data_IF_309532709721
#
_entry.id   IF_309532709721
#
_cell.length_a   1.000
_cell.length_b   1.000
_cell.length_c   1.000
_cell.angle_alpha   90.00
_cell.angle_beta   90.00
_cell.angle_gamma   90.00
#
_symmetry.space_group_name_H-M   'P 1'
#
loop_
_entity.id
_entity.type
_entity.pdbx_description
1 polymer ?
#
# COMPACT_ATOMS: atom_id res chain seq x y z
N UNK A 1 -13.37 -3.75 20.89
CA UNK A 1 -14.51 -4.13 20.00
C UNK A 1 -13.51 -3.84 18.31
N UNK A 2 -13.10 -4.84 17.50
CA UNK A 2 -12.78 -4.70 16.40
C UNK A 2 -14.44 -3.97 15.83
N UNK A 3 -14.16 -3.41 15.23
CA UNK A 3 -15.71 -2.65 14.06
C UNK A 3 -15.64 -3.44 13.09
N UNK A 4 -15.61 -4.95 12.92
CA UNK A 4 -15.61 -5.92 11.72
C UNK A 4 -14.56 -5.33 10.80
N UNK A 5 -13.22 -4.60 10.92
CA UNK A 5 -12.21 -4.55 9.91
C UNK A 5 -11.25 -5.18 10.46
N UNK A 6 -11.00 -5.65 9.17
CA UNK A 6 -9.48 -6.71 8.84
C UNK A 6 -8.12 -6.11 9.76
N UNK A 7 -7.52 -7.25 10.32
CA UNK A 7 -6.09 -6.67 10.69
C UNK A 7 -4.91 -6.83 9.87
N UNK A 8 -5.23 -7.32 8.53
CA UNK A 8 -3.78 -7.67 7.61
C UNK A 8 -4.03 -6.84 6.26
N UNK A 9 -3.30 -6.34 6.14
CA UNK A 9 -3.40 -5.21 4.76
C UNK A 9 -3.22 -6.02 3.64
N UNK A 10 -2.54 -7.30 3.34
CA UNK A 10 -2.63 -8.33 2.01
C UNK A 10 -3.94 -8.34 1.50
N UNK A 11 -4.71 -8.65 2.90
CA UNK A 11 -6.51 -9.01 2.93
C UNK A 11 -7.20 -8.11 2.36
N UNK A 12 -6.53 -6.56 3.07
CA UNK A 12 -7.56 -5.74 2.37
C UNK A 12 -7.43 -5.47 1.23
N UNK A 13 -6.05 -5.79 0.57
CA UNK A 13 -5.88 -5.42 -0.87
C UNK A 13 -5.91 -6.34 -1.98
N UNK A 14 -6.60 -7.49 -1.11
CA UNK A 14 -7.53 -8.76 -1.70
C UNK A 14 -8.91 -8.33 -2.36
N UNK A 15 -9.95 -7.78 -1.35
CA UNK A 15 -11.12 -7.17 -1.08
C UNK A 15 -11.01 -5.76 -2.02
N UNK A 16 -9.84 -5.24 -2.10
CA UNK A 16 -9.98 -4.16 -3.21
C UNK A 16 -9.86 -4.78 -4.73
N UNK A 17 -8.87 -6.03 -4.41
CA UNK A 17 -9.14 -6.57 -6.05
C UNK A 17 -10.38 -6.82 -6.59
N UNK A 18 -10.85 -7.57 -5.64
CA UNK A 18 -12.57 -8.05 -5.97
C UNK A 18 -13.24 -6.93 -5.95
N UNK A 19 -13.22 -5.77 -5.18
CA UNK A 19 -14.02 -4.75 -6.37
C UNK A 19 -13.85 -3.93 -6.98
N UNK A 20 -12.20 -3.96 -7.38
CA UNK A 20 -11.98 -3.44 -8.54
C UNK A 20 -12.37 -4.25 -10.33
N UNK A 21 -12.37 -5.63 -10.03
CA UNK A 21 -12.81 -6.64 -10.48
C UNK A 21 -14.15 -6.84 -11.16
N UNK A 22 -14.99 -7.00 -10.15
CA UNK A 22 -16.50 -6.88 -9.86
C UNK A 22 -17.02 -5.10 -10.74
N UNK A 23 -16.57 -4.26 -10.61
CA UNK A 23 -16.89 -3.40 -11.53
C UNK A 23 -16.14 -2.94 -12.95
N UNK A 24 -15.20 -3.89 -12.91
CA UNK A 24 -14.53 -3.97 -14.47
C UNK A 24 -15.37 -4.80 -15.49
N UNK A 25 -15.68 -5.62 -15.12
CA UNK A 25 -16.83 -6.36 -15.63
C UNK A 25 -18.89 -6.23 -15.77
N UNK A 26 -19.20 -5.48 -14.29
CA UNK A 26 -19.94 -4.86 -14.04
C UNK A 26 -20.34 -5.90 -13.35
N UNK A 27 -20.10 -6.95 -12.29
CA UNK A 27 -20.91 -7.81 -11.68
C UNK A 27 -21.47 -7.09 -10.30
N UNK A 28 -22.79 -6.39 -10.44
CA UNK A 28 -23.41 -6.30 -9.57
C UNK A 28 -24.39 -6.46 -8.63
N UNK A 29 -24.55 -8.10 -9.64
CA UNK A 29 -25.82 -8.56 -8.70
C UNK A 29 -25.20 -10.09 -8.16
N UNK A 30 -24.06 -9.97 -8.64
CA UNK A 30 -23.23 -10.91 -7.17
C UNK A 30 -23.06 -10.31 -5.48
N UNK A 31 -22.96 -9.54 -5.22
CA UNK A 31 -22.82 -8.72 -3.94
C UNK A 31 -22.98 -7.05 -3.87
N UNK A 32 -23.23 -6.44 -2.60
CA UNK A 32 -23.75 -4.96 -2.83
C UNK A 32 -21.95 -4.45 -2.73
N UNK A 33 -22.20 -3.99 -4.41
CA UNK A 33 -20.89 -2.98 -4.11
C UNK A 33 -20.49 -1.86 -4.06
N UNK A 34 -21.54 -0.87 -3.53
CA UNK A 34 -21.73 0.16 -2.86
C UNK A 34 -21.06 0.15 -1.68
N UNK A 35 -21.55 -0.81 -1.33
CA UNK A 35 -21.70 -1.23 0.27
C UNK A 35 -19.97 -1.75 0.72
N UNK A 36 -19.68 -2.49 0.22
CA UNK A 36 -17.96 -2.82 -0.39
C UNK A 36 -17.02 -1.78 -0.66
N UNK A 37 -17.23 -0.91 -1.12
CA UNK A 37 -16.49 0.18 -0.93
C UNK A 37 -16.95 0.91 -0.19
N UNK A 38 -17.90 1.68 0.44
CA UNK A 38 -18.14 2.19 1.25
C UNK A 38 -17.09 1.97 2.86
N UNK A 39 -17.22 0.11 3.13
CA UNK A 39 -16.81 -0.33 3.66
C UNK A 39 -15.06 -0.10 3.76
N UNK A 40 -14.94 -0.26 2.53
CA UNK A 40 -13.14 -0.38 2.13
C UNK A 40 -12.95 1.06 2.33
N UNK A 41 -13.58 2.04 2.38
CA UNK A 41 -12.90 3.23 2.55
C UNK A 41 -12.26 3.19 4.23
N UNK A 42 -13.26 3.17 4.97
CA UNK A 42 -12.94 2.80 6.62
C UNK A 42 -11.80 2.39 6.74
N UNK A 43 -11.94 0.88 6.20
CA UNK A 43 -10.70 -0.06 6.22
C UNK A 43 -9.42 -0.05 6.22
N UNK A 44 -9.48 0.99 4.89
CA UNK A 44 -8.13 1.94 4.45
C UNK A 44 -7.46 2.60 5.24
N UNK A 45 -8.23 3.53 5.24
CA UNK A 45 -7.83 4.28 6.22
C UNK A 45 -7.52 4.19 7.74
N UNK A 46 -7.97 2.89 8.34
CA UNK A 46 -7.70 2.52 9.55
C UNK A 46 -6.35 1.59 9.43
N UNK A 47 -5.85 1.12 8.16
CA UNK A 47 -5.04 -0.26 8.00
C UNK A 47 -4.12 1.04 7.96
N UNK A 48 -3.46 2.40 7.27
CA UNK A 48 -2.22 3.06 6.87
C UNK A 48 -1.93 3.37 8.44
N UNK A 49 -0.51 3.07 8.48
CA UNK A 49 0.62 3.72 9.86
C UNK A 49 0.73 5.02 9.13
N UNK A 50 -0.28 5.86 10.43
CA UNK A 50 0.63 7.26 10.63
C UNK A 50 1.44 7.88 11.27
N UNK A 51 2.36 6.94 11.94
CA UNK A 51 3.24 6.94 12.45
C UNK A 51 4.18 7.25 11.64
N UNK A 52 4.94 8.29 11.38
CA UNK A 52 5.94 8.63 10.49
C UNK A 52 7.40 7.88 10.95
N UNK A 53 7.52 7.76 12.22
CA UNK A 53 8.66 7.16 13.03
C UNK A 53 9.01 5.91 12.89
N UNK A 54 7.60 5.05 12.50
CA UNK A 54 8.44 3.70 12.16
C UNK A 54 8.51 3.39 10.38
N UNK A 55 8.22 4.26 9.50
CA UNK A 55 8.44 4.40 8.10
C UNK A 55 9.75 3.61 8.06
N UNK A 56 10.66 4.17 8.49
CA UNK A 56 11.91 3.83 8.11
C UNK A 56 12.91 2.78 8.77
N UNK A 57 11.80 2.48 9.72
CA UNK A 57 12.46 1.16 10.82
C UNK A 57 11.66 -0.71 10.36
N UNK A 58 10.42 -0.64 9.99
CA UNK A 58 9.35 -1.22 10.78
C UNK A 58 8.46 -1.46 9.26
N UNK A 59 8.26 -3.06 9.46
CA UNK A 59 7.02 -3.31 8.11
C UNK A 59 5.75 -2.39 8.30
N UNK A 60 5.41 -1.27 7.91
CA UNK A 60 3.99 -0.45 7.97
C UNK A 60 3.45 -0.94 6.61
N UNK A 61 1.85 -0.48 7.19
CA UNK A 61 0.94 -0.31 5.72
C UNK A 61 1.04 1.22 5.18
N UNK A 62 1.83 1.68 4.00
CA UNK A 62 1.27 2.37 3.66
C UNK A 62 0.14 2.90 2.86
N UNK A 63 0.19 4.49 2.39
CA UNK A 63 -1.14 4.52 1.12
C UNK A 63 -0.85 4.01 -0.19
N UNK A 64 0.86 3.91 -0.66
CA UNK A 64 1.03 2.81 -1.51
C UNK A 64 0.44 1.37 -2.15
N UNK A 65 0.08 1.04 -0.32
CA UNK A 65 -0.40 -0.63 -0.37
C UNK A 65 -1.38 -0.67 -1.15
N UNK A 66 -2.26 0.46 -1.26
CA UNK A 66 -3.92 0.10 -1.58
C UNK A 66 -4.25 1.10 -2.70
N UNK A 67 -3.69 1.99 -2.83
CA UNK A 67 -3.48 2.79 -4.39
C UNK A 67 -2.39 3.59 -4.66
N UNK A 68 -2.20 4.78 -5.97
CA UNK A 68 -0.92 5.31 -6.49
C UNK A 68 -1.72 6.50 -6.83
N UNK A 69 -2.77 6.66 -7.15
CA UNK A 69 -3.56 8.28 -7.63
C UNK A 69 -4.62 9.08 -7.05
N UNK A 70 -4.28 10.28 -7.42
CA UNK A 70 -5.45 11.07 -6.36
C UNK A 70 -6.84 11.23 -7.12
N UNK A 71 -7.30 10.18 -8.33
CA UNK A 71 -7.95 9.60 -8.63
C UNK A 71 -8.90 8.37 -7.73
N UNK A 72 -8.36 8.22 -7.04
CA UNK A 72 -9.14 6.78 -6.00
C UNK A 72 -9.65 6.88 -5.10
N UNK A 73 -10.90 6.35 -4.95
CA UNK A 73 -11.92 5.98 -3.70
C UNK A 73 -10.83 6.70 -2.25
N UNK A 74 -9.89 6.09 -2.31
CA UNK A 74 -9.54 6.10 -0.92
C UNK A 74 -8.30 7.43 -0.07
N UNK A 75 -7.97 8.06 -1.48
CA UNK A 75 -7.15 9.39 -1.37
C UNK A 75 -7.65 10.30 -0.52
N UNK A 76 -9.01 10.74 -0.72
CA UNK A 76 -9.67 11.98 0.14
C UNK A 76 -9.37 11.87 1.39
N UNK A 77 -9.67 10.64 2.00
CA UNK A 77 -8.97 10.34 3.47
C UNK A 77 -7.78 9.99 4.06
N UNK A 78 -6.92 9.93 2.60
CA UNK A 78 -5.57 9.73 3.30
C UNK A 78 -4.63 11.01 2.50
N UNK A 79 -5.41 11.67 2.10
CA UNK A 79 -4.59 12.82 1.39
C UNK A 79 -3.53 13.08 2.11
N UNK A 80 -3.22 13.83 3.67
CA UNK A 80 -1.91 13.98 4.02
C UNK A 80 -0.63 13.20 4.16
N UNK A 81 -1.59 11.80 4.68
CA UNK A 81 -0.09 11.06 4.83
C UNK A 81 0.15 10.16 3.33
N UNK A 82 -0.67 10.11 2.18
CA UNK A 82 -0.51 9.54 0.73
C UNK A 82 0.72 10.73 0.13
N UNK A 83 0.54 12.14 0.81
CA UNK A 83 1.52 13.30 -0.12
C UNK A 83 3.14 13.25 0.99
N UNK A 84 2.51 12.80 2.34
CA UNK A 84 3.65 12.95 2.60
C UNK A 84 4.52 11.61 2.22
N UNK A 85 3.73 10.77 2.17
CA UNK A 85 4.55 9.37 1.36
C UNK A 85 5.32 9.43 0.18
N UNK A 86 4.91 10.60 -0.53
CA UNK A 86 5.26 10.63 -1.61
C UNK A 86 6.72 11.79 -1.62
N UNK A 87 6.73 12.84 -0.28
CA UNK A 87 7.84 13.56 -0.03
C UNK A 87 8.97 12.13 0.69
N UNK A 88 8.21 11.49 1.79
CA UNK A 88 9.31 10.58 2.13
C UNK A 88 10.03 9.79 1.35
N UNK A 89 9.55 8.87 0.44
CA UNK A 89 9.96 8.30 -0.95
C UNK A 89 11.22 9.06 -1.59
N UNK A 90 10.75 10.43 -2.06
CA UNK A 90 11.70 11.37 -2.51
C UNK A 90 13.28 11.37 -1.56
N UNK A 91 12.77 11.63 -0.68
CA UNK A 91 13.85 12.20 0.16
C UNK A 91 14.94 11.04 0.90
N UNK A 92 14.07 9.92 1.21
CA UNK A 92 14.83 8.49 1.23
C UNK A 92 15.62 7.17 0.81
N UNK A 93 15.19 8.17 -0.89
CA UNK A 93 16.08 7.15 -1.73
C UNK A 93 17.68 7.12 -1.57
N UNK A 94 18.14 5.78 -1.51
CA UNK A 94 19.52 5.60 -1.62
C UNK A 94 20.43 5.81 -2.81
N UNK A 95 21.69 5.98 -2.65
CA UNK A 95 22.35 6.34 -3.87
C UNK A 95 22.63 5.31 -5.35
N UNK A 96 22.00 4.00 -5.01
CA UNK A 96 21.89 2.96 -5.91
C UNK A 96 20.19 2.84 -6.41
N UNK A 97 19.53 4.27 -5.69
CA UNK A 97 18.12 4.06 -6.44
C UNK A 97 17.12 3.17 -5.70
N UNK A 98 17.57 2.45 -4.79
CA UNK A 98 16.95 2.05 -3.75
C UNK A 98 16.50 2.14 -2.58
N UNK A 99 15.92 1.47 -1.67
CA UNK A 99 15.32 1.65 -0.01
C UNK A 99 15.75 0.28 0.50
N UNK A 100 16.00 0.51 1.68
CA UNK A 100 16.01 -0.03 2.70
C UNK A 100 14.67 -1.53 2.77
N UNK A 101 15.27 -2.71 3.39
CA UNK A 101 14.37 -3.79 3.28
C UNK A 101 14.08 -3.73 4.86
N UNK A 102 13.13 -3.12 5.61
CA UNK A 102 12.74 -2.97 6.58
C UNK A 102 12.40 -4.21 7.62
N UNK A 103 12.12 -5.11 7.12
CA UNK A 103 11.76 -6.23 7.37
C UNK A 103 12.36 -7.91 7.14
N UNK A 104 12.71 -8.96 7.60
CA UNK A 104 12.95 -10.04 7.43
C UNK A 104 12.01 -11.51 8.10
N UNK A 105 11.93 -12.41 7.26
CA UNK A 105 12.03 -13.47 7.97
C UNK A 105 13.53 -14.91 8.74
N UNK A 106 12.75 -15.53 9.75
CA UNK A 106 13.88 -16.13 10.63
C UNK A 106 14.20 -17.19 9.94
N UNK A 107 13.49 -17.81 8.85
CA UNK A 107 14.12 -19.25 7.94
C UNK A 107 14.92 -18.95 6.67
N UNK A 108 15.27 -19.99 6.07
CA UNK A 108 15.88 -20.17 4.89
C UNK A 108 17.14 -17.97 4.64
N UNK A 109 18.03 -18.33 5.45
CA UNK A 109 18.88 -17.12 5.91
C UNK A 109 19.79 -16.77 4.41
N UNK A 110 20.17 -18.23 3.56
CA UNK A 110 20.87 -17.59 2.33
C UNK A 110 19.81 -17.48 1.16
N UNK A 111 18.45 -17.81 1.13
CA UNK A 111 17.65 -17.63 -0.12
C UNK A 111 17.13 -16.29 0.80
N UNK A 112 16.87 -15.58 1.61
CA UNK A 112 16.80 -14.51 2.93
C UNK A 112 17.65 -13.44 1.72
N UNK A 113 18.87 -13.65 1.83
CA UNK A 113 19.97 -12.59 1.60
C UNK A 113 19.86 -12.15 0.02
N UNK A 114 19.05 -13.66 -0.59
CA UNK A 114 18.88 -13.05 -2.29
C UNK A 114 17.50 -12.82 -2.76
N UNK A 115 16.37 -12.80 -1.95
CA UNK A 115 15.04 -12.81 -1.98
C UNK A 115 15.10 -10.99 -1.28
N UNK A 116 16.05 -10.22 -0.78
CA UNK A 116 16.33 -9.01 0.26
C UNK A 116 16.46 -8.08 -0.95
N UNK A 117 17.84 -8.73 -2.16
CA UNK A 117 17.86 -8.01 -2.79
C UNK A 117 16.46 -7.89 -4.54
N UNK A 118 16.09 -8.93 -4.44
CA UNK A 118 14.67 -8.64 -5.46
C UNK A 118 13.69 -7.50 -4.33
N UNK A 119 13.84 -7.59 -3.92
CA UNK A 119 12.57 -7.27 -2.48
C UNK A 119 12.96 -5.68 -2.97
N UNK A 120 14.03 -5.46 -3.08
CA UNK A 120 14.99 -3.82 -3.57
C UNK A 120 14.14 -3.06 -4.89
N UNK A 121 14.32 -4.70 -5.76
CA UNK A 121 13.61 -4.54 -6.67
C UNK A 121 12.52 -3.86 -7.32
N UNK A 122 11.26 -4.85 -6.31
CA UNK A 122 10.34 -4.51 -6.47
C UNK A 122 9.47 -3.12 -5.61
N UNK A 123 10.54 -2.75 -4.84
CA UNK A 123 10.49 -1.44 -3.55
C UNK A 123 10.76 -0.37 -4.67
N UNK A 124 11.55 -0.51 -5.71
CA UNK A 124 11.80 0.47 -7.05
C UNK A 124 10.61 0.64 -7.89
N UNK A 125 10.34 -0.45 -8.68
CA UNK A 125 9.13 0.10 -9.30
C UNK A 125 8.19 0.52 -8.68
N UNK A 126 7.68 -0.15 -7.10
CA UNK A 126 6.25 0.41 -6.54
C UNK A 126 6.20 1.81 -6.15
N UNK A 127 7.49 2.24 -5.94
CA UNK A 127 7.53 3.59 -5.46
C UNK A 127 7.85 4.70 -6.77
N UNK A 128 8.43 4.15 -7.80
CA UNK A 128 8.11 4.76 -8.82
C UNK A 128 7.28 5.02 -9.69
N UNK A 129 6.24 4.21 -9.58
CA UNK A 129 4.46 3.61 -9.71
C UNK A 129 3.93 4.93 -8.98
N UNK A 130 4.13 5.12 -8.01
CA UNK A 130 3.63 5.37 -6.78
C UNK A 130 3.68 7.12 -7.43
N UNK A 131 4.56 7.59 -7.47
CA UNK A 131 5.48 8.93 -7.50
C UNK A 131 5.05 9.39 -9.01
N UNK A 132 4.91 8.36 -9.93
CA UNK A 132 4.30 8.48 -11.27
C UNK A 132 3.05 8.84 -11.07
N UNK A 133 2.27 8.20 -10.64
CA UNK A 133 0.47 8.18 -10.24
C UNK A 133 0.16 9.95 -9.46
N UNK A 134 1.40 10.53 -8.77
CA UNK A 134 0.77 11.43 -7.83
C UNK A 134 1.35 12.55 -8.43
N UNK A 135 2.18 12.07 -9.98
CA UNK A 135 2.81 13.41 -10.84
C UNK A 135 3.66 14.07 -10.16
N UNK A 136 4.56 13.02 -9.41
CA UNK A 136 5.74 13.73 -8.95
C UNK A 136 7.21 13.48 -9.66
N UNK A 137 6.66 12.27 -10.67
CA UNK A 137 8.07 12.49 -11.70
C UNK A 137 7.20 12.22 -13.38
#
# INVERSE_FOLDING_TARGET
MNQGFLGNMHTVLCYIRLMQYAEEVGADDIFDNNALKAKLIKQVEKSITRNAGEWETSYVCRPSQFFNSKESIFYINNKEIADFECDFIIKTQLDDGSWNITWNWADYPEEWAVSKNWWKSNGIITNLLYLKGFKKI
#
